data_IF_170578086248
#
_entry.id   IF_170578086248
#
_cell.length_a   1.000
_cell.length_b   1.000
_cell.length_c   1.000
_cell.angle_alpha   90.00
_cell.angle_beta   90.00
_cell.angle_gamma   90.00
#
_symmetry.space_group_name_H-M   'P 1'
#
loop_
_entity.id
_entity.type
_entity.pdbx_description
1 polymer ?
#
# COMPACT_ATOMS: atom_id res chain seq x y z
N UNK A 1 -63.40 -6.49 -64.92
CA UNK A 1 -62.75 -7.14 -64.07
C UNK A 1 -61.33 -6.21 -64.64
N UNK A 2 -60.96 -4.86 -63.52
CA UNK A 2 -59.92 -4.46 -62.97
C UNK A 2 -59.60 -3.31 -64.36
N UNK A 3 -59.61 -2.15 -63.40
CA UNK A 3 -58.91 -0.82 -63.67
C UNK A 3 -57.99 -0.58 -63.62
N UNK A 4 -56.64 0.05 -64.74
CA UNK A 4 -55.40 0.70 -64.47
C UNK A 4 -55.30 1.69 -64.24
N UNK A 5 -54.49 1.84 -62.79
CA UNK A 5 -54.10 3.52 -63.11
C UNK A 5 -52.80 3.74 -62.95
N UNK A 6 -53.16 5.28 -63.47
CA UNK A 6 -51.41 6.05 -63.88
C UNK A 6 -50.92 6.33 -62.80
N UNK A 7 -49.15 6.08 -63.05
CA UNK A 7 -48.60 6.97 -61.76
C UNK A 7 -47.63 7.41 -62.52
N UNK A 8 -47.25 8.60 -62.00
CA UNK A 8 -46.27 9.70 -62.12
C UNK A 8 -45.49 9.38 -61.11
N UNK A 9 -43.72 10.02 -62.37
CA UNK A 9 -42.71 9.93 -61.51
C UNK A 9 -42.42 10.94 -60.84
N UNK A 10 -41.72 11.06 -59.55
CA UNK A 10 -41.47 12.21 -58.93
C UNK A 10 -39.78 11.73 -58.59
N UNK A 11 -39.10 12.88 -59.22
CA UNK A 11 -37.48 12.60 -59.13
C UNK A 11 -37.21 13.11 -56.84
N UNK A 12 -36.51 12.44 -56.67
CA UNK A 12 -35.56 13.04 -55.30
C UNK A 12 -34.11 13.17 -55.69
N UNK A 13 -33.83 14.50 -54.96
CA UNK A 13 -32.59 14.75 -55.55
C UNK A 13 -31.56 15.25 -53.56
N UNK A 14 -30.24 14.10 -53.88
CA UNK A 14 -29.91 14.38 -52.48
C UNK A 14 -28.85 15.25 -52.75
N UNK A 15 -28.37 15.93 -51.15
CA UNK A 15 -27.81 16.51 -50.56
C UNK A 15 -27.06 16.16 -49.87
N UNK A 16 -25.72 16.45 -50.27
CA UNK A 16 -24.59 15.95 -49.25
C UNK A 16 -24.36 16.90 -48.16
N UNK A 17 -23.92 16.88 -46.90
CA UNK A 17 -24.01 17.96 -45.88
C UNK A 17 -22.11 17.42 -45.71
N UNK A 18 -21.41 18.39 -45.57
CA UNK A 18 -20.43 17.83 -45.22
C UNK A 18 -20.21 18.35 -43.63
N UNK A 19 -20.08 17.30 -42.57
CA UNK A 19 -19.68 17.77 -41.48
C UNK A 19 -18.20 18.10 -41.06
N UNK A 20 -17.76 18.73 -40.31
CA UNK A 20 -16.48 19.40 -40.09
C UNK A 20 -16.48 18.72 -38.52
N UNK A 21 -15.67 17.65 -38.68
CA UNK A 21 -15.35 17.35 -37.31
C UNK A 21 -14.22 18.52 -36.60
N UNK A 22 -14.89 18.56 -35.54
CA UNK A 22 -14.10 19.54 -34.30
C UNK A 22 -13.44 18.70 -33.29
N UNK A 23 -11.95 18.89 -34.20
CA UNK A 23 -10.90 18.44 -33.09
C UNK A 23 -10.85 18.83 -32.06
N UNK A 24 -11.46 18.10 -30.61
CA UNK A 24 -10.96 17.93 -29.83
C UNK A 24 -9.41 18.39 -29.31
N UNK A 25 -8.99 19.27 -28.77
CA UNK A 25 -7.21 19.75 -28.39
C UNK A 25 -7.04 18.30 -27.20
N UNK A 26 -6.14 18.17 -27.39
CA UNK A 26 -5.52 17.78 -26.21
C UNK A 26 -5.63 18.70 -24.44
N UNK A 27 -6.21 18.36 -23.72
CA UNK A 27 -6.16 19.30 -22.83
C UNK A 27 -4.92 18.83 -22.45
N UNK A 28 -4.05 20.36 -21.76
CA UNK A 28 -2.87 20.79 -21.78
C UNK A 28 -2.90 20.29 -20.23
N UNK A 29 -1.86 18.76 -20.07
CA UNK A 29 -1.94 18.21 -18.95
C UNK A 29 -0.87 19.47 -18.02
N UNK A 30 -2.26 19.53 -16.90
CA UNK A 30 -0.95 19.88 -15.60
C UNK A 30 0.30 19.93 -15.22
N UNK A 31 1.51 20.87 -14.50
CA UNK A 31 2.36 20.72 -14.85
C UNK A 31 2.75 19.41 -13.62
N UNK A 32 3.64 19.29 -13.37
CA UNK A 32 4.29 18.19 -12.55
C UNK A 32 3.97 18.77 -11.16
N UNK A 33 3.47 18.26 -9.89
CA UNK A 33 3.74 19.00 -8.74
C UNK A 33 5.20 19.00 -8.10
N UNK A 34 4.57 20.00 -7.73
CA UNK A 34 6.79 20.26 -6.68
C UNK A 34 6.59 20.26 -5.39
N UNK A 35 7.40 20.03 -4.46
CA UNK A 35 7.89 19.96 -2.91
C UNK A 35 7.87 18.48 -2.52
N UNK A 36 7.97 18.64 -1.11
CA UNK A 36 7.83 17.55 -0.31
C UNK A 36 6.35 16.77 -0.82
N UNK A 37 6.38 16.11 -0.61
CA UNK A 37 4.72 15.11 -0.64
C UNK A 37 3.49 15.42 -1.79
N UNK A 38 4.24 15.65 -2.87
CA UNK A 38 4.07 15.60 -3.92
C UNK A 38 2.99 17.29 -4.13
N UNK A 39 3.68 18.16 -3.33
CA UNK A 39 3.41 19.30 -2.86
C UNK A 39 2.28 20.02 -2.14
N UNK A 40 1.88 18.51 -1.62
CA UNK A 40 0.14 18.51 -0.92
C UNK A 40 0.75 19.37 0.34
N UNK A 41 -0.35 20.36 0.65
CA UNK A 41 0.15 20.84 2.19
C UNK A 41 -0.08 19.89 3.25
N UNK A 42 0.86 19.88 4.13
CA UNK A 42 0.59 18.43 5.34
C UNK A 42 -0.46 18.75 6.08
N UNK A 43 -1.06 17.81 6.64
CA UNK A 43 -2.19 17.43 7.34
C UNK A 43 -1.64 18.25 8.98
N UNK A 44 -2.89 18.22 9.89
CA UNK A 44 -2.89 18.13 11.13
C UNK A 44 -3.29 17.38 11.75
N UNK A 45 -3.82 17.58 12.56
CA UNK A 45 -4.24 16.19 13.89
C UNK A 45 -5.34 15.54 13.05
N UNK A 46 -5.88 16.05 12.10
CA UNK A 46 -7.51 15.43 11.53
C UNK A 46 -6.69 14.76 10.08
N UNK A 47 -7.23 13.44 9.57
CA UNK A 47 -6.58 12.94 8.44
C UNK A 47 -7.03 13.45 7.39
N UNK A 48 -6.50 13.70 6.40
CA UNK A 48 -6.68 14.25 4.73
C UNK A 48 -6.35 12.64 4.32
N UNK A 49 -7.18 12.77 2.74
CA UNK A 49 -6.75 12.44 2.04
C UNK A 49 -4.93 12.33 0.98
N UNK A 50 -4.62 11.81 1.00
CA UNK A 50 -3.19 11.76 0.19
C UNK A 50 -3.23 11.49 -1.24
N UNK A 51 -2.64 13.06 -1.65
CA UNK A 51 -2.52 13.13 -3.06
C UNK A 51 -3.42 13.13 -3.98
N UNK A 52 -4.47 13.75 -4.02
CA UNK A 52 -5.65 13.15 -4.47
C UNK A 52 -5.70 13.40 -6.17
N UNK A 53 -6.03 12.71 -6.56
CA UNK A 53 -5.61 11.87 -8.58
C UNK A 53 -4.56 11.86 -9.17
N UNK A 54 -3.60 11.34 -8.32
CA UNK A 54 -2.41 10.93 -8.28
C UNK A 54 -1.91 9.51 -7.50
N UNK A 55 -2.01 9.44 -5.99
CA UNK A 55 -1.68 8.84 -5.54
C UNK A 55 -3.83 7.97 -5.37
N UNK A 56 -4.55 8.41 -4.47
CA UNK A 56 -5.35 8.15 -4.18
C UNK A 56 -6.39 8.90 -5.46
N UNK A 57 -6.85 7.91 -6.06
CA UNK A 57 -7.76 8.08 -7.42
C UNK A 57 -8.88 6.93 -7.35
N UNK A 58 -9.62 6.98 -8.79
CA UNK A 58 -10.85 6.03 -8.51
C UNK A 58 -10.70 4.40 -8.80
N UNK A 59 -9.21 4.17 -8.55
CA UNK A 59 -8.80 2.96 -8.47
C UNK A 59 -9.01 2.70 -6.98
N UNK A 60 -8.57 1.30 -6.46
CA UNK A 60 -8.51 0.92 -5.49
C UNK A 60 -6.76 0.93 -4.62
N UNK A 61 -6.49 2.09 -3.90
CA UNK A 61 -4.88 2.40 -3.46
C UNK A 61 -4.62 1.40 -1.90
N UNK A 62 -4.07 1.47 -1.70
CA UNK A 62 -3.67 0.33 0.05
C UNK A 62 -1.82 -0.18 -0.17
N UNK A 63 -1.49 0.25 1.18
CA UNK A 63 0.03 0.14 1.52
C UNK A 63 0.43 1.15 0.99
N UNK A 64 1.63 1.40 1.39
CA UNK A 64 2.56 2.98 1.49
C UNK A 64 3.80 2.72 2.33
N UNK A 65 4.81 3.39 1.37
CA UNK A 65 5.97 3.34 1.62
C UNK A 65 7.30 4.32 1.11
N UNK A 66 7.78 5.47 1.56
CA UNK A 66 8.31 6.92 1.33
C UNK A 66 10.25 6.11 1.21
N UNK A 67 10.92 6.28 0.13
CA UNK A 67 12.11 6.03 0.25
C UNK A 67 12.61 7.07 1.39
N UNK A 68 13.54 6.29 2.16
CA UNK A 68 14.59 7.18 3.11
C UNK A 68 15.03 8.31 2.72
N UNK A 69 14.88 8.80 1.87
CA UNK A 69 15.81 10.39 1.20
C UNK A 69 14.24 11.09 0.52
N UNK A 70 12.97 10.59 1.08
CA UNK A 70 11.90 10.90 0.65
C UNK A 70 11.26 11.41 -0.76
N UNK A 71 12.30 10.70 -2.13
CA UNK A 71 12.34 11.26 -3.37
C UNK A 71 11.46 9.85 -4.07
N UNK A 72 11.20 9.17 -3.20
CA UNK A 72 10.03 8.16 -4.09
C UNK A 72 9.30 7.35 -3.05
N UNK A 73 7.98 7.10 -3.44
CA UNK A 73 6.86 7.00 -3.14
C UNK A 73 6.40 6.05 -3.82
N UNK A 74 6.45 4.73 -3.00
CA UNK A 74 5.68 3.72 -3.63
C UNK A 74 4.28 3.26 -2.43
N UNK A 75 3.26 2.46 -3.92
CA UNK A 75 2.11 2.36 -2.72
C UNK A 75 1.29 0.75 -3.79
N UNK A 76 0.71 0.19 -3.15
CA UNK A 76 -0.19 -0.74 -4.18
C UNK A 76 -1.71 -0.03 -4.93
N UNK A 77 -2.08 -0.30 -6.10
CA UNK A 77 -3.08 0.03 -7.20
C UNK A 77 -3.31 -1.21 -7.39
N UNK A 78 -4.72 -1.53 -7.33
CA UNK A 78 -5.54 -2.68 -8.03
C UNK A 78 -6.30 -1.81 -8.82
N UNK A 79 -6.27 -2.60 -10.20
CA UNK A 79 -6.52 -2.24 -11.29
C UNK A 79 -8.12 -2.51 -11.72
N UNK A 80 -9.48 -2.49 -11.92
CA UNK A 80 -10.34 -3.58 -12.63
C UNK A 80 -10.20 -4.48 -13.65
N UNK A 81 -9.32 -4.32 -14.58
CA UNK A 81 -8.62 -5.16 -15.16
C UNK A 81 -6.59 -5.54 -15.12
N UNK A 82 -6.27 -5.11 -14.16
CA UNK A 82 -4.95 -5.64 -13.58
C UNK A 82 -4.76 -5.62 -12.43
N UNK A 83 -4.98 -7.19 -12.10
CA UNK A 83 -3.99 -7.78 -10.66
C UNK A 83 -3.11 -6.80 -10.18
N UNK A 84 -2.76 -7.08 -8.81
CA UNK A 84 -2.55 -5.83 -8.16
C UNK A 84 -1.07 -5.35 -8.19
N UNK A 85 -0.45 -4.28 -8.33
CA UNK A 85 0.57 -3.44 -8.83
C UNK A 85 1.22 -2.53 -7.86
N UNK A 86 2.42 -2.94 -7.68
CA UNK A 86 3.06 -2.10 -6.97
C UNK A 86 3.51 -0.67 -7.82
N UNK A 87 3.38 0.35 -7.76
CA UNK A 87 3.27 1.85 -8.62
C UNK A 87 4.46 2.66 -7.57
N UNK A 88 4.97 3.15 -8.65
CA UNK A 88 6.12 4.32 -7.73
C UNK A 88 5.52 5.56 -8.62
N UNK A 89 5.89 6.95 -7.76
CA UNK A 89 5.90 8.32 -8.01
C UNK A 89 7.16 8.99 -7.73
N UNK A 90 8.44 9.30 -8.45
CA UNK A 90 9.84 10.04 -7.79
C UNK A 90 10.47 11.71 -8.33
N UNK A 91 10.70 11.77 -7.13
CA UNK A 91 11.15 13.53 -7.34
C UNK A 91 12.59 13.53 -8.32
N UNK A 92 12.13 13.99 -9.39
CA UNK A 92 13.04 14.64 -10.85
C UNK A 92 13.28 16.02 -10.70
N UNK A 93 14.20 16.38 -11.51
CA UNK A 93 14.16 18.22 -11.58
C UNK A 93 13.08 18.78 -11.63
N UNK A 94 11.89 18.29 -12.64
CA UNK A 94 10.99 18.47 -13.19
C UNK A 94 10.14 18.69 -12.19
N UNK A 95 9.65 17.88 -11.43
CA UNK A 95 8.92 17.59 -10.23
C UNK A 95 8.77 16.71 -9.80
N UNK A 96 7.82 15.94 -9.47
CA UNK A 96 7.16 14.60 -9.47
C UNK A 96 6.42 13.79 -10.50
N UNK A 97 6.91 12.55 -10.77
CA UNK A 97 6.61 11.73 -12.06
C UNK A 97 5.44 10.98 -11.86
N UNK A 98 4.53 11.34 -12.66
CA UNK A 98 3.59 10.29 -13.16
C UNK A 98 3.25 8.95 -12.36
N UNK A 99 2.54 8.26 -11.45
CA UNK A 99 3.28 7.13 -11.29
C UNK A 99 3.17 6.30 -12.16
N UNK A 100 3.84 5.19 -12.07
CA UNK A 100 4.04 3.97 -12.73
C UNK A 100 4.55 2.24 -12.22
N UNK A 101 4.96 1.76 -12.83
CA UNK A 101 5.14 0.34 -11.97
C UNK A 101 6.64 0.48 -11.56
N UNK A 102 6.53 -0.06 -9.89
CA UNK A 102 7.57 0.11 -9.45
C UNK A 102 9.05 -1.00 -10.18
N UNK A 103 8.89 -1.61 -10.78
CA UNK A 103 9.78 -2.66 -11.23
C UNK A 103 8.72 -3.53 -12.27
N UNK A 104 10.03 -3.83 -13.47
CA UNK A 104 8.99 -4.95 -14.40
C UNK A 104 9.40 -6.18 -13.64
N UNK A 105 8.65 -6.97 -12.46
CA UNK A 105 8.01 -7.95 -12.15
C UNK A 105 7.72 -8.80 -13.50
N UNK A 106 8.27 -10.32 -13.40
CA UNK A 106 7.94 -10.71 -14.57
C UNK A 106 6.70 -11.16 -14.25
N UNK A 107 5.63 -11.05 -14.71
CA UNK A 107 4.11 -10.83 -15.09
C UNK A 107 3.12 -11.29 -13.77
N UNK A 108 3.48 -11.24 -12.54
CA UNK A 108 3.01 -11.58 -11.47
C UNK A 108 2.66 -10.05 -10.30
N UNK A 109 1.65 -10.28 -9.62
CA UNK A 109 0.86 -9.44 -8.91
C UNK A 109 1.96 -9.22 -7.81
N UNK A 110 2.49 -7.81 -7.44
CA UNK A 110 3.17 -7.63 -6.44
C UNK A 110 2.19 -6.40 -5.62
N UNK A 111 2.22 -6.32 -4.21
CA UNK A 111 1.84 -5.74 -3.43
C UNK A 111 1.95 -5.47 -1.98
N UNK A 112 2.02 -4.56 -1.36
CA UNK A 112 2.36 -4.02 0.15
C UNK A 112 4.21 -4.14 0.05
N UNK A 113 4.28 -3.00 -0.73
CA UNK A 113 5.74 -2.65 -0.26
C UNK A 113 6.30 -2.20 0.49
N UNK A 114 7.45 -2.47 1.21
CA UNK A 114 8.13 -1.56 2.14
C UNK A 114 9.55 -1.69 2.22
N UNK A 115 9.89 -0.54 2.28
CA UNK A 115 11.36 -0.16 1.52
C UNK A 115 12.55 0.40 3.10
N UNK A 116 12.93 -0.13 4.09
CA UNK A 116 13.94 -0.32 5.00
C UNK A 116 14.18 1.15 4.92
N UNK A 117 14.80 1.29 6.27
CA UNK A 117 15.75 3.06 6.27
C UNK A 117 17.10 3.17 5.65
N UNK A 118 17.42 1.47 5.26
CA UNK A 118 18.69 1.71 4.37
C UNK A 118 18.39 1.86 2.68
N UNK A 119 17.15 1.84 2.21
CA UNK A 119 16.54 2.29 1.21
C UNK A 119 17.09 1.11 -0.01
N UNK A 120 18.58 -0.15 0.30
CA UNK A 120 18.85 -0.72 -0.60
C UNK A 120 18.11 -1.98 -1.29
N UNK A 121 17.07 -2.71 0.09
CA UNK A 121 16.05 -3.73 -0.50
C UNK A 121 14.34 -3.28 -0.16
N UNK A 122 13.77 -3.43 -1.30
CA UNK A 122 12.42 -3.50 -0.91
C UNK A 122 12.00 -4.89 -0.77
N UNK A 123 10.86 -4.94 -0.10
CA UNK A 123 10.31 -6.05 0.25
C UNK A 123 8.78 -6.00 -0.29
N UNK A 124 8.35 -6.92 -0.45
CA UNK A 124 6.89 -6.82 -1.24
C UNK A 124 6.14 -8.40 -0.98
N UNK A 125 4.94 -8.73 -1.25
CA UNK A 125 4.34 -9.63 -1.07
C UNK A 125 3.69 -10.10 -2.55
N UNK A 126 4.01 -11.35 -2.76
CA UNK A 126 3.35 -12.21 -4.42
C UNK A 126 2.94 -13.51 -4.07
N UNK A 127 2.01 -13.51 -4.98
CA UNK A 127 1.64 -14.90 -5.32
C UNK A 127 2.16 -15.56 -6.35
N UNK A 128 3.38 -15.65 -6.42
CA UNK A 128 4.14 -16.34 -7.13
C UNK A 128 4.36 -17.51 -6.20
N UNK A 129 5.29 -18.93 -7.11
CA UNK A 129 5.62 -19.72 -6.56
C UNK A 129 7.14 -20.13 -6.28
N UNK A 130 7.55 -20.31 -5.61
CA UNK A 130 8.94 -20.54 -4.64
C UNK A 130 9.98 -21.09 -5.86
N UNK A 131 11.16 -21.54 -5.99
CA UNK A 131 11.73 -21.94 -6.95
C UNK A 131 11.78 -23.73 -6.39
N UNK A 132 11.49 -23.83 -4.81
CA UNK A 132 11.59 -24.94 -4.30
C UNK A 132 10.29 -25.27 -3.95
N UNK A 133 8.98 -24.74 -4.22
CA UNK A 133 7.71 -25.10 -3.80
C UNK A 133 6.92 -25.56 -5.14
N UNK A 134 5.86 -26.19 -5.14
CA UNK A 134 4.95 -26.80 -5.86
C UNK A 134 3.87 -26.06 -6.50
N UNK A 135 3.19 -25.00 -5.38
CA UNK A 135 2.28 -24.63 -6.30
C UNK A 135 3.05 -23.07 -5.59
N UNK A 136 2.22 -22.15 -6.20
CA UNK A 136 2.07 -20.48 -5.52
C UNK A 136 1.60 -20.57 -4.11
N UNK A 137 2.43 -19.57 -3.27
CA UNK A 137 1.80 -19.35 -1.86
C UNK A 137 2.23 -18.01 -1.34
N UNK A 138 1.82 -17.17 -0.64
CA UNK A 138 1.58 -15.90 -0.62
C UNK A 138 2.77 -15.85 0.60
N UNK A 139 3.91 -15.14 -0.18
CA UNK A 139 5.01 -14.92 0.52
C UNK A 139 5.53 -13.43 0.16
N UNK A 140 6.55 -13.27 1.06
CA UNK A 140 7.28 -11.96 0.91
C UNK A 140 8.73 -12.42 0.67
N UNK A 141 8.74 -11.69 -0.67
CA UNK A 141 10.07 -11.28 -1.86
C UNK A 141 10.62 -10.34 -1.55
N UNK A 142 11.60 -10.11 -2.02
CA UNK A 142 12.42 -9.16 -1.74
C UNK A 142 13.47 -8.66 -3.20
N UNK A 143 13.53 -7.68 -3.53
CA UNK A 143 14.21 -6.53 -4.95
C UNK A 143 15.17 -6.26 -4.34
N UNK A 144 16.79 -5.98 -4.57
CA UNK A 144 17.60 -5.21 -4.13
C UNK A 144 17.86 -4.05 -5.46
N UNK A 145 18.26 -3.03 -4.72
CA UNK A 145 18.53 -2.11 -6.07
C UNK A 145 19.98 -2.16 -6.59
N UNK A 146 19.20 -1.97 -8.21
CA UNK A 146 20.54 -2.00 -8.89
C UNK A 146 21.09 -0.51 -9.54
N UNK A 147 21.80 -0.36 -10.15
CA UNK A 147 22.62 0.51 -11.28
C UNK A 147 21.35 1.37 -11.33
N UNK A 148 20.48 0.73 -12.14
CA UNK A 148 19.17 1.59 -13.21
C UNK A 148 18.40 1.15 -12.62
N UNK A 149 17.97 0.34 -11.47
CA UNK A 149 16.52 -0.17 -11.11
C UNK A 149 16.74 -1.01 -9.83
N UNK A 150 16.28 -2.43 -10.24
CA UNK A 150 15.75 -3.61 -9.63
C UNK A 150 16.47 -4.54 -9.70
N UNK A 151 16.80 -5.65 -8.98
CA UNK A 151 17.16 -6.79 -9.32
C UNK A 151 16.60 -7.88 -9.72
N UNK A 152 16.43 -9.40 -9.36
CA UNK A 152 15.29 -10.12 -10.14
C UNK A 152 14.99 -10.11 -8.86
N UNK A 153 13.61 -11.17 -8.51
CA UNK A 153 12.86 -11.12 -7.57
C UNK A 153 13.47 -12.58 -7.09
N UNK A 154 13.87 -12.21 -5.24
CA UNK A 154 14.51 -13.30 -4.71
C UNK A 154 13.68 -13.77 -3.53
N UNK A 155 13.01 -15.08 -3.25
CA UNK A 155 12.18 -15.64 -1.66
C UNK A 155 12.88 -15.95 -0.58
N UNK A 156 12.91 -15.52 0.02
CA UNK A 156 14.04 -15.53 1.42
C UNK A 156 13.81 -16.50 2.26
N UNK A 157 13.00 -17.58 1.67
CA UNK A 157 12.83 -19.00 1.83
C UNK A 157 12.87 -19.42 3.63
N UNK A 158 12.46 -20.38 3.86
CA UNK A 158 12.82 -20.55 5.95
C UNK A 158 13.63 -20.14 6.53
N UNK A 159 13.90 -19.57 7.56
CA UNK A 159 12.56 -19.84 8.51
C UNK A 159 11.74 -18.27 8.17
N UNK A 160 11.93 -17.50 7.33
CA UNK A 160 11.49 -16.07 7.04
C UNK A 160 10.03 -16.11 6.62
N UNK A 161 9.94 -17.22 5.45
CA UNK A 161 8.44 -17.71 5.13
C UNK A 161 8.08 -19.02 5.63
N UNK A 162 7.68 -19.19 7.01
CA UNK A 162 7.54 -20.49 7.23
C UNK A 162 6.20 -21.41 7.07
N UNK A 163 5.18 -20.43 6.15
CA UNK A 163 4.04 -21.07 5.87
C UNK A 163 3.05 -20.16 5.57
N UNK A 164 3.43 -18.71 4.55
CA UNK A 164 2.50 -17.59 4.21
C UNK A 164 2.94 -16.09 5.15
N UNK A 165 3.01 -15.37 4.59
CA UNK A 165 2.91 -14.28 5.32
C UNK A 165 3.09 -12.96 4.82
N UNK A 166 2.10 -12.00 5.62
CA UNK A 166 2.10 -10.39 4.44
C UNK A 166 2.45 -9.08 5.28
N UNK A 167 2.99 -8.28 4.86
CA UNK A 167 3.09 -6.53 5.40
C UNK A 167 3.88 -7.12 6.54
N UNK A 168 5.34 -5.97 6.18
CA UNK A 168 6.65 -6.04 6.80
C UNK A 168 6.39 -4.74 7.43
N UNK A 169 7.38 -4.67 8.99
CA UNK A 169 7.84 -3.47 9.24
C UNK A 169 9.21 -3.69 9.68
N UNK A 170 10.24 -2.50 9.56
CA UNK A 170 11.45 -2.89 10.41
C UNK A 170 12.20 -2.11 11.54
N UNK A 171 12.85 -2.48 12.91
CA UNK A 171 13.21 -1.55 13.16
C UNK A 171 14.53 -1.46 12.84
N UNK A 172 15.33 0.56 13.46
CA UNK A 172 16.39 -0.03 13.04
C UNK A 172 17.70 -0.85 13.64
N UNK A 173 17.62 -1.77 14.58
CA UNK A 173 18.26 -2.84 15.45
C UNK A 173 18.33 -3.31 13.73
N UNK A 174 17.40 -3.68 13.04
CA UNK A 174 17.09 -5.11 11.80
C UNK A 174 15.76 -5.68 12.90
N UNK A 175 15.04 -5.89 13.77
CA UNK A 175 14.45 -6.78 13.99
C UNK A 175 12.83 -6.45 13.07
N UNK A 176 12.58 -7.31 12.12
CA UNK A 176 11.71 -7.55 11.26
C UNK A 176 10.21 -7.66 12.20
N UNK A 177 9.31 -6.98 11.79
CA UNK A 177 7.56 -7.43 12.44
C UNK A 177 6.57 -7.74 11.22
N UNK A 178 6.19 -8.77 11.19
CA UNK A 178 5.75 -9.45 10.00
C UNK A 178 4.08 -9.97 10.59
N UNK A 179 3.31 -10.21 9.59
CA UNK A 179 2.02 -10.65 9.77
C UNK A 179 2.10 -12.15 9.37
N UNK A 180 1.88 -13.05 10.43
CA UNK A 180 1.77 -14.66 10.22
C UNK A 180 0.38 -14.87 9.92
N UNK A 181 0.12 -15.65 8.95
CA UNK A 181 -1.38 -15.77 8.28
C UNK A 181 -0.92 -17.57 7.46
N UNK A 182 -0.02 -18.49 8.42
CA UNK A 182 -0.27 -19.51 7.89
C UNK A 182 -1.15 -20.35 8.36
N UNK A 183 -2.26 -20.10 9.70
CA UNK A 183 -3.46 -20.40 9.48
C UNK A 183 -4.54 -20.28 8.93
N UNK A 184 -4.30 -19.65 7.31
CA UNK A 184 -5.42 -19.10 6.31
C UNK A 184 -5.90 -17.59 6.58
N UNK A 185 -6.37 -17.78 5.00
CA UNK A 185 -6.64 -16.01 4.83
C UNK A 185 -8.72 -16.07 5.78
N UNK A 186 -7.95 -15.09 6.71
CA UNK A 186 -8.63 -14.61 8.20
C UNK A 186 -8.20 -14.88 8.84
N UNK A 187 -7.35 -15.20 9.59
CA UNK A 187 -5.80 -15.57 10.29
C UNK A 187 -5.01 -14.20 10.75
N UNK A 188 -4.56 -14.07 11.84
CA UNK A 188 -3.31 -12.90 11.84
C UNK A 188 -2.68 -12.88 13.09
N UNK A 189 -1.37 -13.17 12.75
CA UNK A 189 -0.73 -12.81 14.13
C UNK A 189 0.76 -12.17 13.95
N UNK A 190 0.92 -11.28 14.66
CA UNK A 190 2.33 -10.36 14.85
C UNK A 190 3.40 -11.19 14.98
N UNK A 191 4.37 -11.25 14.09
CA UNK A 191 4.95 -12.33 14.85
C UNK A 191 6.89 -11.22 14.53
N UNK A 192 7.97 -12.04 15.23
CA UNK A 192 9.01 -10.95 15.09
C UNK A 192 10.10 -11.95 14.64
N UNK A 193 10.84 -11.91 13.99
CA UNK A 193 11.87 -12.25 13.28
C UNK A 193 13.37 -10.97 13.70
N UNK A 194 14.52 -12.02 13.38
CA UNK A 194 15.70 -10.64 13.32
C UNK A 194 16.75 -11.34 12.70
N UNK A 195 17.44 -10.73 11.52
CA UNK A 195 18.73 -11.63 10.63
C UNK A 195 20.17 -11.80 12.18
N UNK A 196 20.49 -12.70 12.25
CA UNK A 196 21.97 -13.10 13.29
C UNK A 196 22.56 -14.18 12.21
N UNK A 197 23.88 -13.97 11.90
CA UNK A 197 24.99 -14.62 11.06
C UNK A 197 24.66 -14.93 10.12
N UNK A 198 23.82 -13.93 9.13
CA UNK A 198 23.48 -14.52 7.63
C UNK A 198 22.14 -15.01 7.70
N UNK A 199 21.21 -15.46 8.62
CA UNK A 199 20.23 -16.04 8.76
C UNK A 199 18.96 -15.51 9.43
N UNK A 200 17.85 -15.27 8.37
CA UNK A 200 16.66 -15.27 10.08
C UNK A 200 16.69 -15.78 10.68
N UNK A 201 16.04 -15.73 12.44
CA UNK A 201 15.93 -16.58 13.30
C UNK A 201 14.49 -17.22 12.82
N UNK A 202 13.93 -18.35 13.60
CA UNK A 202 12.33 -18.03 13.40
C UNK A 202 11.50 -17.40 14.00
N UNK A 203 10.46 -17.18 13.44
CA UNK A 203 9.27 -16.66 13.99
C UNK A 203 8.85 -16.43 15.37
N UNK A 204 9.12 -15.50 15.93
CA UNK A 204 8.76 -15.26 17.44
C UNK A 204 6.94 -14.38 17.96
N UNK A 205 6.02 -14.89 18.35
CA UNK A 205 4.85 -14.48 18.38
C UNK A 205 4.98 -13.62 19.36
N UNK A 206 4.28 -12.05 18.87
CA UNK A 206 4.05 -10.96 19.97
C UNK A 206 3.46 -11.70 21.59
N UNK A 207 3.36 -10.50 22.17
CA UNK A 207 2.33 -11.15 23.72
C UNK A 207 1.15 -10.83 23.10
N UNK A 208 0.30 -11.66 23.98
CA UNK A 208 -1.35 -11.75 23.90
C UNK A 208 -1.81 -11.32 23.87
N UNK A 209 -1.30 -9.57 24.58
CA UNK A 209 -2.04 -8.58 24.87
C UNK A 209 -1.86 -7.76 23.23
N UNK A 210 -0.95 -8.17 22.54
CA UNK A 210 -1.34 -7.47 21.35
C UNK A 210 -1.44 -8.77 20.11
N UNK A 211 -1.41 -10.16 20.61
CA UNK A 211 -1.93 -11.29 19.35
C UNK A 211 -3.41 -11.66 20.60
N UNK A 212 -4.30 -10.69 20.55
CA UNK A 212 -5.31 -11.18 21.56
C UNK A 212 -6.57 -11.94 20.67
N UNK A 213 -6.78 -11.51 19.86
CA UNK A 213 -7.87 -11.79 18.61
C UNK A 213 -7.98 -13.27 17.89
N UNK A 214 -6.54 -13.41 17.25
CA UNK A 214 -5.91 -14.05 16.22
C UNK A 214 -6.41 -13.03 14.72
N UNK A 215 -6.48 -11.96 14.40
CA UNK A 215 -6.83 -11.42 13.69
C UNK A 215 -6.10 -9.84 13.83
N UNK A 216 -4.74 -9.80 14.48
CA UNK A 216 -3.80 -9.12 14.37
C UNK A 216 -2.99 -8.85 13.31
N UNK A 217 -2.74 -7.51 12.26
CA UNK A 217 -1.94 -7.70 10.80
C UNK A 217 -1.50 -6.30 10.47
N UNK A 218 -1.04 -6.82 9.55
CA UNK A 218 -0.28 -5.05 9.08
C UNK A 218 0.73 -4.34 10.29
N UNK A 219 1.88 -4.80 10.68
CA UNK A 219 2.85 -4.56 11.64
C UNK A 219 3.48 -3.08 11.29
N UNK A 220 3.53 -1.76 11.47
CA UNK A 220 4.29 -1.26 11.98
C UNK A 220 5.29 -0.69 12.61
N UNK A 221 6.71 -0.76 12.46
CA UNK A 221 7.26 -0.81 13.91
C UNK A 221 7.58 0.41 13.65
N UNK A 222 7.81 1.41 14.96
CA UNK A 222 8.86 2.83 14.88
C UNK A 222 9.88 2.74 15.17
N UNK A 223 11.06 3.27 13.98
CA UNK A 223 12.51 2.98 13.90
C UNK A 223 12.96 2.98 15.27
N UNK A 224 13.25 3.41 16.09
CA UNK A 224 13.62 3.21 17.76
C UNK A 224 13.01 2.08 18.08
N UNK A 225 11.87 1.71 17.79
CA UNK A 225 11.25 0.49 18.64
C UNK A 225 10.70 1.17 19.48
N UNK A 226 9.97 1.85 20.03
CA UNK A 226 9.50 2.69 20.90
C UNK A 226 8.12 2.97 20.84
N UNK A 227 6.95 2.43 19.60
CA UNK A 227 5.88 1.95 19.54
C UNK A 227 5.67 0.86 18.80
N UNK A 228 4.59 0.41 18.50
CA UNK A 228 4.02 -0.86 17.52
C UNK A 228 2.68 -0.33 16.86
N UNK A 229 2.51 0.10 15.83
CA UNK A 229 1.04 0.30 14.74
C UNK A 229 0.56 -1.23 14.53
N UNK A 230 -0.48 -1.27 14.50
CA UNK A 230 -1.12 -2.92 13.59
C UNK A 230 -2.82 -2.41 13.63
N UNK A 231 -2.92 -3.11 12.22
CA UNK A 231 -4.39 -3.28 11.96
C UNK A 231 -4.83 -4.45 12.80
N UNK A 232 -6.10 -4.22 13.96
CA UNK A 232 -6.64 -5.45 14.19
C UNK A 232 -7.93 -5.29 14.04
N UNK A 233 -8.68 -6.51 13.50
CA UNK A 233 -10.09 -6.20 12.80
C UNK A 233 -10.95 -7.12 14.46
N UNK A 234 -11.82 -6.52 14.51
CA UNK A 234 -13.01 -6.83 15.36
C UNK A 234 -13.75 -8.04 15.03
N UNK A 235 -14.77 -8.59 16.25
CA UNK A 235 -16.07 -9.02 15.58
C UNK A 235 -16.84 -8.54 14.66
N UNK A 236 -17.05 -7.32 14.68
CA UNK A 236 -18.05 -6.01 14.12
C UNK A 236 -17.32 -6.38 12.42
N UNK A 237 -15.54 -6.86 12.27
CA UNK A 237 -15.24 -6.91 11.07
C UNK A 237 -14.67 -5.55 9.85
N UNK A 238 -14.74 -4.63 11.18
CA UNK A 238 -14.30 -3.35 11.23
C UNK A 238 -12.83 -3.49 11.30
N UNK A 239 -11.76 -3.03 10.38
CA UNK A 239 -10.33 -2.67 10.71
C UNK A 239 -9.71 -1.48 11.43
N UNK A 240 -9.93 -1.59 12.71
CA UNK A 240 -8.74 -0.45 12.90
C UNK A 240 -7.40 -0.15 13.35
N UNK A 241 -6.85 0.79 13.34
CA UNK A 241 -5.60 0.94 13.66
C UNK A 241 -5.43 0.84 14.90
N UNK A 242 -4.51 0.25 15.72
CA UNK A 242 -4.01 0.19 17.00
C UNK A 242 -2.69 0.50 17.58
N UNK A 243 -2.59 1.08 18.58
CA UNK A 243 -0.74 1.79 18.54
C UNK A 243 -0.38 0.63 20.74
N UNK A 244 0.31 -0.10 20.48
CA UNK A 244 1.02 -0.34 21.59
C UNK A 244 2.82 0.42 21.24
N UNK A 245 3.16 0.90 22.88
CA UNK A 245 3.88 1.43 23.73
C UNK A 245 4.99 -0.06 24.16
N UNK A 246 6.68 0.53 23.54
CA UNK A 246 7.26 0.13 24.52
C UNK A 246 7.59 0.81 25.79
N UNK A 247 7.06 -0.16 27.22
CA UNK A 247 7.56 0.65 28.28
C UNK A 247 9.22 0.73 28.99
N UNK A 248 9.15 1.23 29.66
CA UNK A 248 10.90 1.31 30.30
C UNK A 248 11.47 0.13 30.97
N UNK A 249 10.32 -0.93 31.19
CA UNK A 249 10.76 -2.04 31.66
C UNK A 249 11.31 -3.34 30.12
N UNK A 250 10.57 -2.58 28.91
CA UNK A 250 10.94 -3.33 27.46
C UNK A 250 10.07 -3.95 27.25
N UNK A 251 8.37 -4.36 28.06
CA UNK A 251 7.39 -4.91 27.77
C UNK A 251 6.02 -3.97 27.28
N UNK A 252 5.70 -4.80 26.09
CA UNK A 252 4.57 -3.68 25.34
C UNK A 252 3.10 -3.40 26.35
N UNK A 253 3.00 -2.00 26.63
CA UNK A 253 1.61 -1.91 26.81
C UNK A 253 0.18 -2.55 26.03
N UNK A 254 -0.73 -2.40 26.78
CA UNK A 254 -1.82 -2.74 26.46
C UNK A 254 -2.26 -1.71 25.44
N UNK A 255 -2.60 -2.53 24.10
CA UNK A 255 -2.85 -1.29 22.88
C UNK A 255 -4.08 -0.94 22.75
N UNK A 256 -4.20 0.21 22.15
CA UNK A 256 -5.49 1.44 21.97
C UNK A 256 -5.43 1.75 20.69
N UNK A 257 -6.92 1.60 20.59
CA UNK A 257 -7.50 1.89 19.28
C UNK A 257 -7.14 3.61 18.78
N UNK A 258 -6.89 3.89 17.48
CA UNK A 258 -6.40 5.06 17.14
C UNK A 258 -8.08 5.95 16.90
N UNK A 259 -8.40 7.24 16.89
CA UNK A 259 -9.62 7.23 16.65
C UNK A 259 -9.26 8.61 15.83
N UNK A 260 -9.25 8.57 14.07
CA UNK A 260 -8.95 8.51 13.40
C UNK A 260 -10.17 9.54 12.34
N UNK A 261 -11.81 9.32 12.76
CA UNK A 261 -12.77 9.72 12.26
C UNK A 261 -13.03 8.76 10.83
N UNK A 262 -11.86 8.15 10.69
CA UNK A 262 -12.54 7.10 9.49
C UNK A 262 -13.13 5.74 9.87
N UNK A 263 -14.11 5.19 8.75
CA UNK A 263 -15.00 3.92 9.49
C UNK A 263 -13.92 2.55 9.32
N UNK A 264 -13.09 2.70 8.84
CA UNK A 264 -12.56 1.46 8.85
C UNK A 264 -11.17 1.84 8.24
N UNK A 265 -9.98 1.78 8.94
CA UNK A 265 -8.34 2.03 9.14
C UNK A 265 -7.59 0.78 9.04
N UNK A 266 -6.48 0.64 7.87
CA UNK A 266 -5.31 -0.46 8.14
C UNK A 266 -4.24 -0.02 7.49
N UNK A 267 -3.39 -1.38 7.35
CA UNK A 267 -2.20 -0.66 6.66
C UNK A 267 -1.42 0.35 7.06
N UNK A 268 -0.77 0.94 8.52
CA UNK A 268 -0.07 1.83 8.63
C UNK A 268 1.06 1.93 8.64
N UNK A 269 1.46 3.04 8.09
CA UNK A 269 3.21 3.29 7.58
C UNK A 269 3.77 4.50 8.33
N UNK A 270 5.04 4.97 8.53
CA UNK A 270 5.31 5.71 9.23
C UNK A 270 6.13 6.89 7.67
N UNK A 271 6.43 8.39 7.85
CA UNK A 271 7.30 9.06 7.14
C UNK A 271 8.50 8.25 7.43
N UNK A 272 9.64 8.74 6.98
CA UNK A 272 11.00 8.24 7.33
C UNK A 272 11.76 9.31 8.33
N UNK A 273 11.42 10.80 8.35
CA UNK A 273 11.23 11.75 9.25
C UNK A 273 10.36 11.62 10.75
N UNK A 274 9.34 10.77 10.41
CA UNK A 274 8.61 10.27 11.85
C UNK A 274 7.32 11.26 12.03
N UNK A 275 7.31 12.13 10.91
CA UNK A 275 6.00 13.17 11.11
C UNK A 275 4.65 13.02 10.94
N UNK A 276 4.78 11.91 10.01
CA UNK A 276 3.46 11.14 9.58
C UNK A 276 2.81 9.61 9.77
N UNK A 277 1.99 9.46 9.96
CA UNK A 277 1.20 8.94 9.90
C UNK A 277 0.33 8.72 8.28
N UNK A 278 0.93 7.44 7.66
CA UNK A 278 -0.15 7.39 6.78
C UNK A 278 -0.85 5.93 6.90
N UNK A 279 -2.46 5.48 6.21
CA UNK A 279 -2.52 4.21 6.46
C UNK A 279 -3.91 4.34 4.76
N UNK A 280 -4.64 2.88 5.04
CA UNK A 280 -5.67 2.95 4.16
C UNK A 280 -6.61 3.21 4.77
N UNK A 281 -8.01 3.70 4.70
CA UNK A 281 -9.28 3.66 4.13
C UNK A 281 -9.99 3.42 3.27
N UNK A 282 -11.25 2.23 3.76
CA UNK A 282 -12.23 2.57 2.70
C UNK A 282 -12.96 3.16 2.81
N UNK A 283 -13.42 3.28 1.23
CA UNK A 283 -14.88 4.52 0.91
C UNK A 283 -15.98 3.58 0.84
N UNK A 284 -16.96 4.33 1.32
CA UNK A 284 -18.45 3.86 0.92
C UNK A 284 -18.18 2.89 -0.06
N UNK A 285 -17.84 3.17 -0.99
CA UNK A 285 -17.80 2.13 -2.59
C UNK A 285 -16.91 0.70 -2.25
N UNK A 286 -16.16 0.80 -1.45
CA UNK A 286 -15.74 -0.28 -1.05
C UNK A 286 -14.19 -0.28 -1.79
N UNK A 287 -13.51 0.99 -1.73
CA UNK A 287 -12.36 1.32 -2.59
C UNK A 287 -11.53 2.31 -1.62
N UNK A 288 -10.68 1.32 -1.22
CA UNK A 288 -9.11 1.86 -0.60
C UNK A 288 -8.55 3.10 -1.41
N UNK A 289 -8.21 3.97 0.03
CA UNK A 289 -7.43 5.04 -0.25
C UNK A 289 -6.48 5.31 0.79
N UNK A 290 -5.63 6.05 0.07
CA UNK A 290 -4.20 6.28 1.25
C UNK A 290 -4.75 7.77 1.51
N UNK A 291 -4.85 7.65 3.31
CA UNK A 291 -4.88 9.00 4.31
C UNK A 291 -3.89 9.32 4.36
N UNK A 292 -3.47 10.54 5.24
CA UNK A 292 -2.21 10.98 6.13
C UNK A 292 -2.72 12.00 6.98
N UNK A 293 -1.99 11.84 8.26
CA UNK A 293 -2.04 12.64 9.65
C UNK A 293 -1.29 12.81 10.41
N UNK A 294 -0.79 13.80 11.19
CA UNK A 294 0.17 14.30 11.59
C UNK A 294 0.34 13.39 12.78
N UNK A 295 1.75 12.44 12.69
CA UNK A 295 2.08 11.46 13.63
C UNK A 295 1.88 11.74 15.18
N UNK A 296 1.64 13.06 16.07
CA UNK A 296 1.90 13.18 17.06
C UNK A 296 0.69 12.60 17.69
N UNK A 297 -0.62 12.04 16.63
CA UNK A 297 -1.99 11.69 17.11
C UNK A 297 -1.90 10.53 17.57
N UNK A 298 -0.55 9.33 17.45
CA UNK A 298 0.18 8.33 17.86
C UNK A 298 0.14 9.03 19.98
N UNK A 299 0.94 9.69 19.97
CA UNK A 299 1.23 10.27 21.16
C UNK A 299 0.06 10.19 22.13
N UNK A 300 -0.71 10.62 21.25
CA UNK A 300 -2.23 10.50 22.25
C UNK A 300 -3.11 9.34 23.32
N UNK A 301 -1.95 8.25 22.96
CA UNK A 301 -2.49 7.10 23.34
C UNK A 301 -1.33 6.39 24.40
N UNK A 302 -0.33 7.08 24.53
CA UNK A 302 0.70 6.96 25.20
C UNK A 302 0.76 7.01 27.19
N UNK A 303 0.51 5.90 27.28
CA UNK A 303 0.33 5.95 28.42
C UNK A 303 1.08 6.81 29.44
N UNK A 304 0.34 7.60 30.42
CA UNK A 304 1.26 8.56 31.08
C UNK A 304 2.01 7.52 32.65
N UNK A 305 3.37 7.81 32.79
CA UNK A 305 4.29 7.51 33.66
C UNK A 305 3.86 8.01 34.66
#
# INVERSE_FOLDING_TARGET
>A
MKARRIMISMAVCLICLGGVADAQQPTAQSPPPTGPYLGQTPPGMTPALFAPGIVSTEAHEFSFTISPDGKEIYFTRKHPELRNRIMVTRWEKSGWTTPEMAFKASDDEGMEPFLPPDGKTLFYQTWRQAPEATAPSMDIWTITRTGNGWSDPVHLGAPFNPGKSMYIGMAADGTVYTTDISGGMGTGSIVATRLKDGAYEPFTPLPSSINATGREIYPCIAPDGSFLLFTRINDDKVPGLYATFRTAAGAWSEPKKLDLGQKAASMPSLSPDGKYLFFTSMSEKAEGNIFWVDARIIESLRPKQ
#
